data_IF_855310741333
#
_entry.id   IF_855310741333
#
_cell.length_a   1.000
_cell.length_b   1.000
_cell.length_c   1.000
_cell.angle_alpha   90.00
_cell.angle_beta   90.00
_cell.angle_gamma   90.00
#
_symmetry.space_group_name_H-M   'P 1'
#
loop_
_entity.id
_entity.type
_entity.pdbx_description
1 polymer ?
#
# COMPACT_ATOMS: atom_id res chain seq x y z
N UNK A 1 25.42 52.50 -39.99
CA UNK A 1 25.33 51.19 -39.59
C UNK A 1 24.93 51.04 -38.15
N UNK A 2 23.69 50.46 -38.04
CA UNK A 2 22.86 49.90 -36.98
C UNK A 2 23.30 48.75 -36.38
N UNK A 3 23.89 48.32 -35.11
CA UNK A 3 24.00 47.45 -34.60
C UNK A 3 22.75 46.84 -34.35
N UNK A 4 22.44 45.53 -34.52
CA UNK A 4 21.32 45.12 -33.45
C UNK A 4 21.79 44.49 -32.70
N UNK A 5 21.82 44.23 -31.74
CA UNK A 5 21.64 43.61 -30.69
C UNK A 5 20.78 42.46 -30.45
N UNK A 6 21.22 41.78 -30.35
CA UNK A 6 20.89 39.58 -29.97
C UNK A 6 20.04 40.11 -28.39
N UNK A 7 19.06 39.94 -28.50
CA UNK A 7 18.98 39.94 -26.57
C UNK A 7 18.72 37.87 -26.38
N UNK A 8 19.36 37.55 -25.80
CA UNK A 8 19.59 36.67 -26.10
C UNK A 8 18.79 36.10 -24.19
N UNK A 9 16.85 35.45 -24.30
CA UNK A 9 16.02 35.20 -23.65
C UNK A 9 16.62 34.17 -22.89
N UNK A 10 16.98 33.91 -21.60
CA UNK A 10 17.26 32.75 -20.59
C UNK A 10 16.08 32.41 -20.06
N UNK A 11 15.67 30.94 -20.74
CA UNK A 11 14.33 30.22 -20.43
C UNK A 11 15.05 29.43 -19.43
N UNK A 12 14.95 30.41 -17.77
CA UNK A 12 15.39 29.43 -16.60
C UNK A 12 13.77 28.65 -16.34
N UNK A 13 14.21 27.10 -16.81
CA UNK A 13 13.79 25.93 -15.95
C UNK A 13 13.17 26.11 -14.84
N UNK A 14 12.52 26.25 -14.14
CA UNK A 14 12.00 26.50 -12.81
C UNK A 14 11.15 25.14 -12.78
N UNK A 15 12.22 24.25 -12.05
CA UNK A 15 11.46 22.87 -12.13
C UNK A 15 10.35 22.85 -10.80
N UNK A 16 9.09 22.36 -11.56
CA UNK A 16 8.01 22.40 -10.20
C UNK A 16 8.44 20.83 -10.10
N UNK A 17 8.17 21.68 -8.33
CA UNK A 17 8.33 20.32 -7.48
C UNK A 17 7.43 19.29 -7.37
N UNK A 18 7.26 17.81 -7.95
CA UNK A 18 6.19 17.06 -7.80
C UNK A 18 5.81 17.24 -6.67
N UNK A 19 4.47 17.35 -6.76
CA UNK A 19 2.93 17.63 -5.66
C UNK A 19 3.30 16.13 -5.00
N UNK A 20 2.66 16.11 -4.11
CA UNK A 20 2.67 14.98 -2.97
C UNK A 20 1.19 14.34 -3.89
N UNK A 21 0.77 13.22 -4.15
CA UNK A 21 -0.24 12.61 -4.53
C UNK A 21 -0.26 11.76 -2.72
N UNK A 22 -1.72 12.44 -2.49
CA UNK A 22 -2.46 12.11 -1.32
C UNK A 22 -3.71 10.84 -1.72
N UNK A 23 -3.94 10.18 -0.92
CA UNK A 23 -5.40 9.45 -0.78
C UNK A 23 -5.68 9.44 0.56
N UNK A 24 -6.59 10.41 1.08
CA UNK A 24 -7.60 10.11 1.95
C UNK A 24 -8.03 9.07 2.23
N UNK A 25 -8.73 8.80 3.66
CA UNK A 25 -9.40 7.37 3.76
C UNK A 25 -10.95 7.70 3.27
N UNK A 26 -11.73 8.72 2.77
CA UNK A 26 -12.95 8.91 1.84
C UNK A 26 -12.36 8.49 0.30
N UNK A 27 -11.60 9.30 -0.79
CA UNK A 27 -10.62 8.83 -1.16
C UNK A 27 -10.48 7.17 -1.64
N UNK A 28 -9.95 6.85 -0.20
CA UNK A 28 -9.91 5.11 -0.77
C UNK A 28 -11.55 4.31 -0.23
N UNK A 29 -12.16 4.76 0.04
CA UNK A 29 -13.64 4.00 0.41
C UNK A 29 -14.43 4.41 -1.36
N UNK A 30 -14.08 5.08 -1.95
CA UNK A 30 -14.29 5.47 -3.57
C UNK A 30 -13.82 4.84 -4.20
N UNK A 31 -12.49 3.77 -3.90
CA UNK A 31 -11.68 2.88 -4.67
C UNK A 31 -12.72 1.49 -5.25
N UNK A 32 -12.45 1.09 -6.37
CA UNK A 32 -13.11 -0.19 -6.82
C UNK A 32 -13.06 -1.53 -5.27
N UNK A 33 -14.00 -2.12 -5.05
CA UNK A 33 -13.59 -2.61 -4.38
C UNK A 33 -13.56 -4.26 -5.42
N UNK A 34 -12.19 -5.15 -4.70
CA UNK A 34 -12.19 -6.68 -5.48
C UNK A 34 -12.20 -7.19 -4.07
N UNK A 35 -13.30 -8.53 -4.44
CA UNK A 35 -13.50 -10.08 -4.18
C UNK A 35 -12.52 -11.02 -4.47
N UNK A 36 -12.32 -11.21 -3.46
CA UNK A 36 -12.05 -12.54 -3.29
C UNK A 36 -12.36 -13.61 -2.77
N UNK A 37 -12.97 -13.67 -1.50
CA UNK A 37 -13.82 -14.43 -0.67
C UNK A 37 -14.90 -13.38 0.25
N UNK A 38 -15.97 -13.33 -0.21
CA UNK A 38 -17.14 -12.71 0.65
C UNK A 38 -17.17 -11.29 0.46
N UNK A 39 -16.60 -10.61 1.32
CA UNK A 39 -17.17 -8.85 1.68
C UNK A 39 -16.68 -8.40 3.37
N UNK A 40 -15.75 -7.76 3.14
CA UNK A 40 -15.08 -6.92 3.99
C UNK A 40 -15.60 -5.30 4.16
N UNK A 41 -16.23 -4.99 5.17
CA UNK A 41 -16.73 -4.10 5.30
C UNK A 41 -16.25 -2.86 5.66
N UNK A 42 -16.22 -2.26 4.75
CA UNK A 42 -15.30 -0.99 4.95
C UNK A 42 -16.64 0.83 5.10
N UNK A 43 -15.89 1.44 6.58
CA UNK A 43 -16.67 2.64 6.08
C UNK A 43 -15.51 3.55 7.25
N UNK A 44 -16.28 4.84 6.67
CA UNK A 44 -15.51 6.01 7.64
C UNK A 44 -15.65 6.13 8.96
N UNK A 45 -14.99 6.09 10.00
CA UNK A 45 -15.17 6.82 11.23
C UNK A 45 -14.77 7.49 11.94
N UNK A 46 -15.25 8.67 12.90
CA UNK A 46 -14.61 9.20 13.90
C UNK A 46 -13.52 8.62 14.14
N UNK A 47 -12.23 9.13 14.28
CA UNK A 47 -10.78 8.75 14.92
C UNK A 47 -10.84 10.19 15.46
N UNK A 48 -10.74 9.74 17.28
CA UNK A 48 -10.84 10.83 18.24
C UNK A 48 -9.12 11.49 18.53
N UNK A 49 -8.30 10.30 18.44
CA UNK A 49 -6.64 10.81 18.81
C UNK A 49 -6.11 11.60 17.35
N UNK A 50 -6.71 11.17 16.02
CA UNK A 50 -6.14 12.37 14.89
C UNK A 50 -7.31 12.83 14.50
N UNK A 51 -8.20 13.27 14.93
CA UNK A 51 -8.79 14.33 15.04
C UNK A 51 -9.82 14.35 14.01
N UNK A 52 -10.05 13.08 13.03
CA UNK A 52 -10.14 13.27 12.16
C UNK A 52 -11.27 11.77 11.05
N UNK A 53 -11.65 12.07 10.07
CA UNK A 53 -12.57 10.41 9.69
C UNK A 53 -11.29 9.10 9.37
N UNK A 54 -11.27 8.03 9.63
CA UNK A 54 -10.44 6.96 9.04
C UNK A 54 -11.21 6.20 8.70
N UNK A 55 -10.50 5.09 7.59
CA UNK A 55 -11.24 4.11 7.07
C UNK A 55 -11.15 2.73 7.96
N UNK A 56 -11.90 2.74 8.73
CA UNK A 56 -12.09 1.26 9.28
C UNK A 56 -12.25 0.04 8.62
N UNK A 57 -12.10 -1.27 8.68
CA UNK A 57 -12.36 -2.05 7.82
C UNK A 57 -12.31 -3.38 8.67
N UNK A 58 -13.76 -3.98 8.30
CA UNK A 58 -14.00 -5.40 9.31
C UNK A 58 -14.29 -6.54 8.34
N UNK A 59 -13.51 -7.77 8.69
CA UNK A 59 -13.56 -8.73 7.49
C UNK A 59 -13.85 -9.90 8.64
N UNK A 60 -14.73 -10.86 8.67
CA UNK A 60 -15.51 -11.56 9.13
C UNK A 60 -15.30 -12.95 8.21
N UNK A 61 -14.72 -13.70 8.14
CA UNK A 61 -14.77 -15.19 7.27
C UNK A 61 -14.67 -14.30 6.10
N UNK A 62 -13.54 -13.46 5.18
CA UNK A 62 -13.81 -13.00 3.93
C UNK A 62 -12.59 -11.93 3.33
N UNK A 63 -12.24 -12.14 2.01
CA UNK A 63 -11.24 -11.59 1.73
C UNK A 63 -11.66 -10.67 0.53
N UNK A 64 -11.54 -9.19 0.73
CA UNK A 64 -11.91 -8.22 -0.53
C UNK A 64 -10.90 -6.86 0.10
N UNK A 65 -10.31 -6.25 -0.90
CA UNK A 65 -9.61 -4.77 -0.82
C UNK A 65 -9.98 -3.80 -1.87
N UNK A 66 -10.00 -2.56 -1.05
CA UNK A 66 -9.96 -1.34 -1.85
C UNK A 66 -8.99 -1.12 -3.57
N UNK A 67 -8.97 -0.76 -4.45
CA UNK A 67 -7.89 -0.60 -5.28
C UNK A 67 -8.02 0.38 -6.09
N UNK A 68 -7.33 0.89 -6.07
CA UNK A 68 -6.45 2.11 -6.78
C UNK A 68 -5.91 1.74 -8.02
N UNK A 69 -6.72 1.36 -9.21
CA UNK A 69 -5.35 1.46 -10.34
C UNK A 69 -5.41 3.20 -11.27
N UNK A 70 -3.60 3.04 -11.38
CA UNK A 70 -3.13 4.61 -12.07
C UNK A 70 -1.78 4.20 -11.91
N UNK A 71 -1.09 5.20 -12.86
CA UNK A 71 0.34 5.31 -13.02
C UNK A 71 0.88 6.20 -11.83
N UNK A 72 1.56 5.82 -10.63
CA UNK A 72 2.32 6.49 -10.28
C UNK A 72 3.90 6.12 -10.28
N UNK A 73 4.44 7.36 -10.85
CA UNK A 73 5.88 7.82 -10.84
C UNK A 73 6.86 8.33 -9.87
N UNK A 74 7.67 6.67 -10.13
CA UNK A 74 8.51 6.37 -8.06
C UNK A 74 9.93 7.21 -8.56
N UNK A 75 10.34 7.73 -10.51
CA UNK A 75 10.93 8.60 -10.27
C UNK A 75 11.14 10.43 -9.28
N UNK A 76 9.60 10.56 -9.29
CA UNK A 76 8.93 11.68 -8.90
C UNK A 76 8.78 11.76 -7.27
N UNK A 77 8.12 10.61 -6.71
CA UNK A 77 7.22 10.43 -5.76
C UNK A 77 7.49 8.39 -5.16
N UNK A 78 8.80 8.49 -4.73
CA UNK A 78 9.61 7.45 -4.61
C UNK A 78 9.16 6.66 -3.43
N UNK A 79 8.62 7.74 -2.45
CA UNK A 79 8.11 7.30 -0.85
C UNK A 79 6.69 6.96 -0.69
N UNK A 80 6.20 6.13 -0.45
CA UNK A 80 4.97 5.84 0.47
C UNK A 80 4.95 6.02 1.80
N UNK A 81 4.00 6.64 2.67
CA UNK A 81 4.11 7.07 3.94
C UNK A 81 2.33 6.78 3.97
N UNK A 82 1.96 6.08 5.40
CA UNK A 82 1.00 5.34 5.65
C UNK A 82 0.08 5.94 7.52
N UNK A 83 -0.41 5.86 7.88
CA UNK A 83 -1.15 5.58 9.29
C UNK A 83 -1.59 4.48 9.10
N UNK A 84 -1.87 3.13 10.18
CA UNK A 84 -2.91 2.42 10.22
C UNK A 84 -2.42 1.59 11.84
N UNK A 85 -3.87 1.02 12.42
CA UNK A 85 -4.12 0.49 13.50
C UNK A 85 -4.94 -0.62 13.45
N UNK A 86 -4.37 -2.05 14.16
CA UNK A 86 -4.59 -2.94 14.29
C UNK A 86 -5.59 -3.46 15.44
N UNK A 87 -7.41 -3.51 15.70
CA UNK A 87 -7.81 -3.25 16.85
C UNK A 87 -8.07 -5.05 16.87
N UNK A 88 -7.99 -5.68 15.90
CA UNK A 88 -8.12 -7.39 16.08
C UNK A 88 -7.83 -8.02 15.18
N UNK A 89 -6.64 -8.86 15.17
CA UNK A 89 -6.21 -10.17 14.40
C UNK A 89 -7.18 -11.22 13.75
N UNK A 90 -7.77 -11.89 12.93
CA UNK A 90 -8.12 -12.53 12.44
C UNK A 90 -8.14 -14.40 13.31
N UNK A 91 -7.16 -14.24 13.84
CA UNK A 91 -6.30 -15.65 14.98
C UNK A 91 -6.11 -16.54 14.29
N UNK A 92 -5.46 -16.49 13.15
CA UNK A 92 -4.69 -17.53 12.01
C UNK A 92 -3.17 -17.85 13.11
N UNK A 93 -2.47 -18.95 12.92
CA UNK A 93 -1.63 -19.53 12.85
C UNK A 93 -0.69 -19.68 11.78
N UNK A 94 0.78 -19.47 11.32
CA UNK A 94 1.21 -19.73 10.58
C UNK A 94 0.92 -18.94 9.36
N UNK A 95 1.08 -17.84 9.34
CA UNK A 95 1.12 -16.51 8.27
C UNK A 95 1.66 -16.66 6.90
N UNK A 96 2.60 -17.47 7.07
CA UNK A 96 3.71 -17.91 5.23
C UNK A 96 2.92 -18.83 4.83
N UNK A 97 1.34 -19.73 5.28
CA UNK A 97 1.05 -20.68 4.73
C UNK A 97 -0.66 -20.51 3.89
N UNK A 98 -0.66 -21.25 3.26
CA UNK A 98 -2.11 -21.11 2.35
C UNK A 98 -3.84 -20.76 3.44
N UNK A 99 -3.14 -21.83 4.31
CA UNK A 99 -4.14 -21.64 5.82
C UNK A 99 -4.13 -20.30 6.47
N UNK A 100 -2.47 -19.40 6.68
CA UNK A 100 -2.62 -18.85 7.74
C UNK A 100 -2.51 -17.31 6.88
N UNK A 101 -2.31 -17.13 6.00
CA UNK A 101 -2.61 -15.63 4.85
C UNK A 101 -3.85 -14.76 5.27
N UNK A 102 -4.10 -14.57 6.70
CA UNK A 102 -5.05 -13.80 7.09
C UNK A 102 -4.30 -12.68 7.63
N UNK A 103 -4.29 -11.36 6.96
CA UNK A 103 -4.03 -10.05 8.22
C UNK A 103 -5.15 -9.16 8.13
N UNK A 104 -4.92 -8.68 9.19
CA UNK A 104 -5.86 -7.68 9.54
C UNK A 104 -5.90 -6.18 8.94
N UNK A 105 -4.36 -5.98 8.63
CA UNK A 105 -4.38 -5.25 8.14
C UNK A 105 -3.19 -5.46 6.17
N UNK A 106 -3.35 -5.27 5.48
CA UNK A 106 -2.35 -4.90 4.47
C UNK A 106 -2.45 -3.65 3.35
N UNK A 107 -1.44 -3.12 3.54
CA UNK A 107 -1.32 -2.10 1.63
C UNK A 107 -0.51 -2.94 0.83
N UNK A 108 -1.22 -2.96 -0.46
CA UNK A 108 0.11 -3.19 -1.83
C UNK A 108 0.00 -2.27 -2.67
N UNK A 109 1.44 -2.52 -3.09
CA UNK A 109 1.82 -1.32 -4.00
C UNK A 109 1.81 -2.52 -5.68
N UNK A 110 1.22 -2.41 -6.68
CA UNK A 110 1.33 -3.22 -7.87
C UNK A 110 2.68 -2.57 -9.06
N UNK A 111 3.23 -3.57 -9.89
CA UNK A 111 4.15 -3.49 -10.76
C UNK A 111 4.06 -4.11 -12.00
N UNK A 112 4.35 -3.43 -12.91
CA UNK A 112 4.64 -4.09 -14.41
C UNK A 112 5.45 -4.86 -14.31
N UNK A 113 6.11 -5.96 -14.80
CA UNK A 113 7.39 -6.84 -14.98
C UNK A 113 7.67 -7.35 -16.35
N UNK A 114 6.47 -6.99 -17.26
CA UNK A 114 6.62 -7.03 -18.36
C UNK A 114 6.12 -6.42 -20.04
N UNK A 115 5.53 -6.80 -20.98
CA UNK A 115 4.61 -6.49 -21.62
C UNK A 115 2.89 -6.28 -21.85
N UNK A 116 3.08 -7.75 -21.26
CA UNK A 116 1.55 -8.36 -20.60
C UNK A 116 0.89 -7.91 -19.18
N UNK A 117 -0.52 -8.04 -19.12
CA UNK A 117 -0.94 -7.80 -17.62
C UNK A 117 -0.56 -8.81 -16.87
N UNK A 118 -0.18 -10.05 -16.98
CA UNK A 118 0.04 -11.11 -16.41
C UNK A 118 1.25 -11.50 -15.85
N UNK A 119 2.36 -10.50 -16.01
CA UNK A 119 3.81 -10.31 -15.81
C UNK A 119 3.29 -8.82 -14.34
N UNK A 120 2.05 -8.81 -13.49
CA UNK A 120 2.05 -8.25 -12.55
C UNK A 120 3.03 -8.75 -11.74
N UNK A 121 3.44 -8.05 -10.76
CA UNK A 121 4.36 -8.34 -9.53
C UNK A 121 3.84 -7.19 -8.44
N UNK A 122 3.61 -7.31 -6.65
CA UNK A 122 2.90 -7.07 -6.16
C UNK A 122 3.79 -7.21 -5.03
N UNK A 123 4.02 -6.01 -3.92
CA UNK A 123 4.68 -6.04 -2.52
C UNK A 123 3.26 -6.00 -1.37
N UNK A 124 3.05 -6.69 -0.92
CA UNK A 124 2.04 -6.60 0.36
C UNK A 124 3.13 -5.75 1.82
N UNK A 125 2.50 -5.10 2.23
CA UNK A 125 3.00 -4.51 2.97
C UNK A 125 1.93 -5.43 4.64
N UNK A 126 2.74 -5.95 5.19
CA UNK A 126 1.33 -6.23 6.07
C UNK A 126 1.79 -6.00 7.65
N UNK A 127 0.80 -5.80 8.32
CA UNK A 127 0.84 -5.97 10.12
C UNK A 127 0.88 -7.56 10.84
N UNK A 128 1.74 -8.03 11.19
CA UNK A 128 1.71 -9.39 11.34
C UNK A 128 1.23 -9.68 12.94
N UNK A 129 0.72 -11.22 12.97
CA UNK A 129 0.44 -11.45 14.46
C UNK A 129 1.67 -11.72 15.17
N UNK A 130 2.26 -12.66 13.86
CA UNK A 130 3.50 -13.44 14.86
C UNK A 130 5.31 -12.96 14.08
N UNK A 131 5.11 -12.53 13.21
CA UNK A 131 6.23 -12.40 12.30
C UNK A 131 6.97 -11.09 13.00
N UNK A 132 8.25 -11.24 12.98
CA UNK A 132 9.15 -9.82 13.15
C UNK A 132 9.42 -9.33 11.68
N UNK A 133 8.96 -7.63 11.71
CA UNK A 133 9.12 -6.98 11.53
C UNK A 133 10.66 -6.81 10.48
N UNK A 134 10.71 -6.66 8.93
CA UNK A 134 11.72 -6.70 8.28
C UNK A 134 11.61 -8.02 7.65
N UNK A 135 11.02 -8.96 8.26
CA UNK A 135 10.41 -10.28 6.84
C UNK A 135 10.04 -10.38 6.10
N UNK A 136 10.21 -10.82 4.95
CA UNK A 136 9.48 -11.15 3.73
C UNK A 136 9.17 -13.14 3.62
N UNK A 137 8.54 -13.08 2.28
CA UNK A 137 8.38 -14.19 1.73
C UNK A 137 7.68 -14.12 0.64
N UNK A 138 7.65 -15.01 -0.36
CA UNK A 138 6.74 -14.99 -0.81
C UNK A 138 4.99 -15.18 -0.68
N UNK A 139 4.40 -14.73 -1.09
CA UNK A 139 3.09 -14.81 -0.90
C UNK A 139 2.57 -16.59 -1.17
N UNK A 140 1.54 -16.90 -0.71
CA UNK A 140 1.16 -18.40 -0.42
C UNK A 140 0.33 -18.58 -1.49
N UNK A 141 0.11 -18.07 -2.21
CA UNK A 141 -1.39 -17.97 -3.55
C UNK A 141 -0.37 -17.54 -4.85
N UNK A 142 0.68 -16.67 -4.53
CA UNK A 142 0.91 -16.01 -5.78
C UNK A 142 1.96 -16.14 -5.85
N UNK A 143 2.98 -16.87 -4.97
CA UNK A 143 4.38 -17.46 -5.04
C UNK A 143 5.15 -16.30 -5.34
N UNK A 144 6.36 -15.86 -6.04
CA UNK A 144 7.02 -15.39 -6.36
C UNK A 144 6.77 -13.54 -6.94
N UNK A 145 5.76 -13.78 -7.49
CA UNK A 145 4.75 -12.91 -7.90
C UNK A 145 4.55 -11.45 -7.15
N UNK A 146 3.74 -12.31 -6.05
CA UNK A 146 3.41 -11.06 -4.84
C UNK A 146 5.08 -11.69 -3.78
N UNK A 147 5.36 -10.32 -2.98
CA UNK A 147 6.14 -10.46 -2.28
C UNK A 147 5.49 -9.87 -0.75
N UNK A 148 5.28 -10.56 0.54
CA UNK A 148 5.13 -10.54 1.70
C UNK A 148 6.10 -9.77 2.48
N UNK A 149 5.79 -8.43 3.24
CA UNK A 149 6.80 -7.18 3.81
C UNK A 149 6.04 -7.09 5.10
N UNK A 150 6.72 -7.81 6.34
CA UNK A 150 6.32 -7.62 7.33
C UNK A 150 6.97 -6.22 7.76
N UNK A 151 5.88 -5.18 8.43
CA UNK A 151 5.91 -3.64 8.66
C UNK A 151 6.08 -4.00 10.17
N UNK A 152 4.74 -4.90 11.30
CA UNK A 152 4.47 -4.66 12.51
C UNK A 152 4.46 -6.13 12.79
N UNK A 153 4.65 -6.15 14.28
CA UNK A 153 4.25 -7.25 14.78
C UNK A 153 3.59 -7.90 16.42
N UNK A 154 2.45 -8.08 16.12
CA UNK A 154 1.98 -8.54 17.30
C UNK A 154 0.99 -7.23 17.94
N UNK A 155 -0.10 -7.45 18.47
CA UNK A 155 -0.60 -6.36 19.46
C UNK A 155 -0.18 -5.12 19.25
N UNK A 156 -0.96 -3.64 18.88
CA UNK A 156 -0.40 -2.17 19.44
C UNK A 156 -1.36 -1.76 19.06
N UNK A 157 -1.63 -1.22 20.74
CA UNK A 157 -3.34 -0.19 20.98
C UNK A 157 -3.20 1.15 20.05
N UNK A 158 -1.78 1.59 19.57
CA UNK A 158 -2.19 2.87 18.77
C UNK A 158 -1.66 2.99 17.30
N UNK A 159 -2.04 4.49 16.68
CA UNK A 159 -1.51 4.21 15.44
C UNK A 159 -0.33 4.39 15.16
N UNK A 160 0.22 3.75 14.06
CA UNK A 160 1.73 3.05 13.42
C UNK A 160 1.58 4.40 12.10
N UNK A 161 2.85 4.67 12.06
CA UNK A 161 3.17 5.27 11.02
C UNK A 161 4.33 4.85 10.19
N UNK A 162 4.13 3.95 8.76
CA UNK A 162 4.86 3.53 8.22
C UNK A 162 5.45 4.59 7.21
N UNK A 163 6.71 4.66 6.61
CA UNK A 163 7.99 5.02 5.70
C UNK A 163 8.47 4.63 4.59
N UNK A 164 7.95 4.25 3.48
CA UNK A 164 8.93 3.16 2.70
C UNK A 164 8.99 3.65 1.48
N UNK A 165 10.75 3.51 0.90
CA UNK A 165 11.22 3.65 -0.43
C UNK A 165 10.68 2.54 -1.15
N UNK A 166 9.62 3.03 -2.48
CA UNK A 166 9.05 1.72 -2.83
C UNK A 166 9.90 1.05 -3.62
N UNK A 167 11.34 2.67 -4.45
CA UNK A 167 11.99 1.35 -4.88
C UNK A 167 13.02 0.41 -4.87
N UNK A 168 13.45 1.34 -3.19
CA UNK A 168 13.95 -0.09 -2.94
C UNK A 168 14.00 -1.19 -2.28
N UNK A 169 12.48 -1.18 -1.58
CA UNK A 169 11.75 -2.20 -1.93
C UNK A 169 11.42 -2.82 -2.96
N UNK A 170 11.37 -2.35 -3.90
CA UNK A 170 10.96 -3.32 -5.61
C UNK A 170 12.45 -3.99 -5.66
N UNK A 171 13.33 -3.01 -5.94
CA UNK A 171 14.86 -3.47 -6.11
C UNK A 171 15.02 -5.00 -4.94
N UNK A 172 14.81 -4.71 -4.03
CA UNK A 172 15.67 -5.70 -2.79
C UNK A 172 14.84 -6.98 -3.06
N UNK A 173 13.19 -6.77 -3.13
CA UNK A 173 12.55 -8.28 -3.38
C UNK A 173 12.59 -9.03 -4.61
N UNK A 174 12.74 -7.99 -5.78
CA UNK A 174 12.63 -8.63 -6.98
C UNK A 174 13.68 -8.23 -7.73
N UNK A 175 14.48 -7.60 -7.15
CA UNK A 175 16.06 -7.29 -8.30
C UNK A 175 16.21 -6.83 -9.39
N UNK A 176 15.10 -6.11 -9.74
CA UNK A 176 14.83 -4.99 -10.79
C UNK A 176 14.13 -3.79 -10.07
N UNK A 177 14.77 -2.18 -11.11
CA UNK A 177 14.17 -1.00 -10.73
C UNK A 177 13.03 -0.98 -11.53
N UNK A 178 11.88 -0.43 -11.01
CA UNK A 178 10.24 -0.24 -11.60
C UNK A 178 10.44 1.01 -11.76
N UNK A 179 10.00 2.17 -12.89
CA UNK A 179 9.53 3.66 -12.97
C UNK A 179 8.11 3.80 -12.35
N UNK A 180 7.20 2.61 -12.70
CA UNK A 180 6.17 2.86 -12.32
C UNK A 180 5.63 1.91 -11.57
N UNK A 181 4.59 2.67 -10.86
CA UNK A 181 3.55 1.66 -10.30
C UNK A 181 2.12 1.51 -10.79
N UNK A 182 1.31 0.40 -11.10
CA UNK A 182 0.17 0.17 -11.74
C UNK A 182 -1.19 0.26 -11.03
N UNK A 183 -0.50 0.41 -9.55
CA UNK A 183 -1.80 0.87 -8.38
C UNK A 183 -1.39 0.05 -7.36
N UNK A 184 -2.27 0.83 -6.02
CA UNK A 184 -2.31 0.81 -4.76
C UNK A 184 -3.53 0.45 -4.19
N UNK A 185 -3.40 -0.95 -3.50
CA UNK A 185 -4.74 -1.11 -2.85
C UNK A 185 -4.48 -1.22 -0.78
N UNK A 186 -6.10 -1.54 -0.16
CA UNK A 186 -6.11 -1.70 0.93
C UNK A 186 -6.67 -2.80 1.09
N UNK A 187 -6.41 -3.89 2.22
CA UNK A 187 -6.89 -4.95 2.17
C UNK A 187 -7.00 -5.44 3.75
N UNK A 188 -8.06 -5.92 4.09
CA UNK A 188 -8.19 -6.69 5.60
C UNK A 188 -9.17 -7.78 5.11
N UNK A 189 -8.63 -9.01 5.36
CA UNK A 189 -8.89 -10.67 5.03
C UNK A 189 -8.94 -11.37 6.57
N UNK A 190 -9.76 -12.14 6.38
CA UNK A 190 -9.85 -13.37 7.68
C UNK A 190 -10.85 -14.58 6.85
N UNK A 191 -10.46 -15.01 5.74
CA UNK A 191 -11.01 -15.95 4.82
C UNK A 191 -10.52 -17.40 5.64
N UNK A 192 -9.13 -17.06 5.23
CA UNK A 192 -8.00 -18.87 5.32
C UNK A 192 -8.49 -18.90 6.81
N UNK A 193 -8.58 -17.93 8.11
CA UNK A 193 -8.88 -18.91 9.22
C UNK A 193 -10.00 -18.95 9.76
N UNK A 194 -11.20 -18.37 8.91
CA UNK A 194 -12.50 -18.05 9.25
C UNK A 194 -12.68 -17.00 10.30
N UNK A 195 -12.00 -16.54 10.88
CA UNK A 195 -11.95 -15.97 11.52
C UNK A 195 -12.65 -14.39 11.50
N UNK A 196 -12.14 -13.23 12.51
CA UNK A 196 -12.49 -11.32 12.57
C UNK A 196 -11.37 -10.79 12.19
N UNK A 197 -10.98 -9.93 11.86
CA UNK A 197 -9.90 -9.01 11.29
C UNK A 197 -10.45 -7.24 11.26
N UNK A 198 -9.96 -6.72 11.89
CA UNK A 198 -10.34 -5.20 12.44
C UNK A 198 -9.70 -4.34 12.61
N UNK A 199 -9.56 -3.53 11.38
CA UNK A 199 -8.33 -2.53 11.62
C UNK A 199 -8.65 -1.02 10.85
N UNK A 200 -7.75 -0.19 10.85
CA UNK A 200 -7.80 1.20 10.52
C UNK A 200 -6.39 1.95 9.57
N UNK A 201 -7.17 2.60 8.41
CA UNK A 201 -5.99 2.76 7.73
C UNK A 201 -6.46 5.01 7.40
N UNK A 202 -5.31 5.24 7.70
CA UNK A 202 -5.17 6.91 7.43
C UNK A 202 -4.96 6.98 6.12
N UNK A 203 -4.69 8.63 5.77
CA UNK A 203 -3.89 8.44 4.63
C UNK A 203 -2.65 7.79 4.23
N UNK A 204 -3.16 7.59 2.77
CA UNK A 204 -1.73 7.05 2.16
C UNK A 204 -1.20 8.24 1.50
N UNK A 205 -0.24 8.51 1.16
CA UNK A 205 0.62 10.13 1.17
C UNK A 205 2.32 9.27 0.09
N UNK A 206 1.83 9.74 -1.14
CA UNK A 206 3.23 8.88 -2.24
C UNK A 206 3.86 10.69 -2.32
N UNK A 207 5.64 10.57 -1.35
CA UNK A 207 5.90 12.18 -1.60
C UNK A 207 7.24 11.68 -2.58
N UNK A 208 7.93 12.82 -2.61
CA UNK A 208 9.71 12.96 -3.11
C UNK A 208 10.57 12.38 -2.35
N UNK A 209 10.00 12.84 -0.74
CA UNK A 209 11.05 12.68 -0.02
C UNK A 209 10.21 12.16 1.97
#
# INVERSE_FOLDING_TARGET
>A
MRSRLFAMLLLLLVAIPAQALTFAPADMLGWQQKRFAGRTHYRLVPDPELGRQVLRAESRGAASGLFYEGRIDLQATPWLSWQWRVERFAGTAREQTKAGDDFALRVYVVVRDGWTRLSSRAISYVWTRELPAGRHWPNPFAGNQAMMLALQQGPNPGWVREKRNLREDLRRLFGKDFRYLEGVAVMTDADNGGGTAVGYYGDLVFSRE
#
